data_IF_278269394884
#
_entry.id   IF_278269394884
#
_cell.length_a   1.000
_cell.length_b   1.000
_cell.length_c   1.000
_cell.angle_alpha   90.00
_cell.angle_beta   90.00
_cell.angle_gamma   90.00
#
_symmetry.space_group_name_H-M   'P 1'
#
loop_
_entity.id
_entity.type
_entity.pdbx_description
1 polymer ?
#
# COMPACT_ATOMS: atom_id res chain seq x y z
N UNK A 1 11.26 -7.81 -15.16
CA UNK A 1 10.72 -6.80 -15.30
C UNK A 1 10.75 -5.66 -14.69
N UNK A 2 10.45 -5.88 -13.47
CA UNK A 2 10.85 -4.82 -12.57
C UNK A 2 12.36 -3.88 -12.32
N UNK A 3 12.66 -5.05 -12.12
CA UNK A 3 14.92 -4.51 -11.98
C UNK A 3 15.02 -3.81 -13.42
N UNK A 4 14.17 -4.34 -14.19
CA UNK A 4 14.89 -3.64 -15.75
C UNK A 4 13.55 -2.51 -16.10
N UNK A 5 13.32 -2.08 -15.17
CA UNK A 5 12.57 -0.57 -15.41
C UNK A 5 11.25 -1.03 -16.49
N UNK A 6 11.11 -1.85 -17.24
CA UNK A 6 10.10 -2.17 -17.83
C UNK A 6 8.42 -1.99 -16.98
N UNK A 7 8.43 -1.82 -15.78
CA UNK A 7 7.43 -2.01 -14.95
C UNK A 7 7.56 -0.82 -13.67
N UNK A 8 6.92 0.66 -13.98
CA UNK A 8 6.85 1.21 -13.28
C UNK A 8 5.87 1.23 -12.01
N UNK A 9 5.90 0.38 -10.81
CA UNK A 9 5.06 0.17 -9.61
C UNK A 9 5.32 1.02 -8.20
N UNK A 10 5.77 2.47 -8.72
CA UNK A 10 6.23 3.35 -7.50
C UNK A 10 4.85 3.85 -7.04
N UNK A 11 3.73 3.97 -8.22
CA UNK A 11 2.06 4.28 -7.93
C UNK A 11 1.62 3.71 -7.55
N UNK A 12 1.74 2.12 -7.27
CA UNK A 12 0.52 0.86 -6.43
C UNK A 12 0.29 1.14 -5.49
N UNK A 13 1.40 1.56 -4.77
CA UNK A 13 1.32 1.52 -3.20
C UNK A 13 1.01 2.74 -2.86
N UNK A 14 -0.14 3.02 -2.44
CA UNK A 14 -1.50 3.86 -1.73
C UNK A 14 -1.10 4.45 -0.77
N UNK A 15 -1.12 3.50 -0.08
CA UNK A 15 -0.70 3.71 1.45
C UNK A 15 0.16 2.77 1.86
N UNK A 16 0.82 3.85 3.22
CA UNK A 16 1.88 3.17 3.54
C UNK A 16 1.57 3.42 5.32
N UNK A 17 1.67 1.74 5.77
CA UNK A 17 1.77 2.25 7.31
C UNK A 17 2.92 1.38 7.76
N UNK A 18 2.89 1.80 9.47
CA UNK A 18 4.11 0.95 10.35
C UNK A 18 3.36 -0.15 10.55
N UNK A 19 4.32 -1.30 11.14
CA UNK A 19 4.20 -2.57 11.48
C UNK A 19 3.00 -2.29 12.29
N UNK A 20 3.28 -1.63 13.55
CA UNK A 20 2.70 -1.69 14.21
C UNK A 20 0.91 -0.90 13.97
N UNK A 21 0.68 -0.54 12.83
CA UNK A 21 -0.93 -0.25 12.56
C UNK A 21 -1.22 -0.97 11.63
N UNK A 22 -1.21 -2.20 11.90
CA UNK A 22 -1.41 -3.68 11.13
C UNK A 22 -3.04 -2.91 11.02
N UNK A 23 -4.10 -3.23 11.97
CA UNK A 23 -5.14 -2.63 11.84
C UNK A 23 -6.11 -2.13 11.36
N UNK A 24 -5.12 -0.81 11.16
CA UNK A 24 -5.70 0.28 10.68
C UNK A 24 -5.65 0.51 9.31
N UNK A 25 -4.24 -0.67 8.91
CA UNK A 25 -3.96 -0.87 7.40
C UNK A 25 -5.12 -1.56 6.95
N UNK A 26 -5.71 -3.02 7.37
CA UNK A 26 -7.01 -3.18 6.96
C UNK A 26 -7.90 -2.71 7.58
N UNK A 27 -8.51 -1.94 8.41
CA UNK A 27 -9.87 -0.77 7.83
C UNK A 27 -9.43 -0.15 7.08
N UNK A 28 -8.58 0.06 5.93
CA UNK A 28 -8.24 0.96 5.09
C UNK A 28 -8.70 0.01 3.91
N UNK A 29 -7.98 -0.84 3.95
CA UNK A 29 -8.24 -1.71 2.87
C UNK A 29 -8.87 -2.80 2.11
N UNK A 30 -10.25 -2.96 3.87
CA UNK A 30 -11.51 -3.16 3.46
C UNK A 30 -12.36 -2.26 2.92
N UNK A 31 -11.82 -0.68 2.77
CA UNK A 31 -13.09 0.24 1.97
C UNK A 31 -12.73 0.84 0.83
N UNK A 32 -11.87 0.06 -0.11
CA UNK A 32 -10.92 0.80 -1.28
C UNK A 32 -11.98 1.69 -1.81
N UNK A 33 -13.04 1.94 -1.93
CA UNK A 33 -13.92 2.45 -3.06
C UNK A 33 -14.35 3.91 -2.10
N UNK A 34 -13.77 3.95 -0.70
CA UNK A 34 -14.46 5.45 -0.16
C UNK A 34 -12.93 5.61 0.12
N UNK A 35 -11.56 4.96 0.43
CA UNK A 35 -10.64 5.39 0.99
C UNK A 35 -9.53 5.40 -0.39
N UNK A 36 -9.59 5.12 -1.17
CA UNK A 36 -8.94 4.79 -2.65
C UNK A 36 -7.56 3.63 -2.48
N UNK A 37 -7.63 2.96 -1.43
CA UNK A 37 -6.77 1.97 -1.39
C UNK A 37 -6.50 1.45 -2.73
N UNK A 38 -5.43 1.11 -3.04
CA UNK A 38 -5.21 -0.52 -4.14
C UNK A 38 -4.17 -1.02 -4.08
N UNK A 39 -3.08 -0.92 -2.55
CA UNK A 39 -2.41 -1.70 -2.27
C UNK A 39 -1.79 -0.48 -1.24
N UNK A 40 -1.64 -1.69 0.30
CA UNK A 40 -0.96 -1.08 1.22
C UNK A 40 0.21 -1.35 1.74
N UNK A 41 1.09 -0.66 1.69
CA UNK A 41 2.54 -1.40 2.12
C UNK A 41 2.95 -1.26 3.85
N UNK A 42 3.05 -2.44 4.65
CA UNK A 42 3.49 -1.83 5.82
C UNK A 42 5.17 -1.85 5.42
N UNK A 43 5.45 -0.45 6.53
CA UNK A 43 6.96 -0.01 6.15
C UNK A 43 7.53 -0.12 8.15
N UNK A 44 8.62 -0.74 7.97
CA UNK A 44 9.77 -0.81 9.18
C UNK A 44 10.12 0.19 9.17
N UNK A 45 9.80 1.30 9.96
CA UNK A 45 10.47 2.31 10.29
C UNK A 45 10.83 2.05 12.27
#
# INVERSE_FOLDING_TARGET
MLSAGHLDVSNFATHRFDLQETQEAYEVFERPADTGALHVTPTAR
#
